data_IF_952054529725
#
_entry.id   IF_952054529725
#
_cell.length_a   1.000
_cell.length_b   1.000
_cell.length_c   1.000
_cell.angle_alpha   90.00
_cell.angle_beta   90.00
_cell.angle_gamma   90.00
#
_symmetry.space_group_name_H-M   'P 1'
#
loop_
_entity.id
_entity.type
_entity.pdbx_description
1 polymer ?
#
# COMPACT_ATOMS: atom_id res chain seq x y z
N UNK A 1 -15.09 0.20 -2.80
CA UNK A 1 -15.75 -1.14 -2.87
C UNK A 1 -14.77 -2.54 -3.21
N UNK A 2 -14.84 -3.11 -3.11
CA UNK A 2 -14.02 -4.32 -2.70
C UNK A 2 -14.02 -5.77 -3.47
N UNK A 3 -14.69 -5.00 -4.93
CA UNK A 3 -14.88 -5.46 -6.43
C UNK A 3 -15.17 -7.49 -6.06
N UNK A 4 -15.41 -7.98 -5.16
CA UNK A 4 -15.97 -9.64 -4.96
C UNK A 4 -14.90 -9.90 -4.34
N UNK A 5 -13.46 -9.43 -3.66
CA UNK A 5 -12.32 -9.44 -3.09
C UNK A 5 -12.71 -10.15 -1.17
N UNK A 6 -12.80 -11.38 -1.16
CA UNK A 6 -12.62 -11.36 0.38
C UNK A 6 -11.43 -11.38 0.74
N UNK A 7 -10.92 -10.30 1.66
CA UNK A 7 -10.04 -10.34 2.90
C UNK A 7 -10.36 -10.54 4.11
N UNK A 8 -9.91 -12.36 4.63
CA UNK A 8 -10.06 -12.58 6.07
C UNK A 8 -9.59 -12.37 6.90
N UNK A 9 -9.96 -12.25 8.15
CA UNK A 9 -10.10 -11.61 9.89
C UNK A 9 -8.52 -12.45 10.53
N UNK A 10 -7.43 -12.26 10.18
CA UNK A 10 -6.41 -12.90 11.11
C UNK A 10 -6.37 -12.52 12.25
N UNK A 11 -5.70 -13.17 13.26
CA UNK A 11 -6.17 -12.92 14.30
C UNK A 11 -3.78 -13.38 14.59
N UNK A 12 -3.40 -12.26 15.17
CA UNK A 12 -2.04 -12.41 15.56
C UNK A 12 -2.09 -11.68 16.84
N UNK A 13 -0.67 -12.80 17.62
CA UNK A 13 -0.28 -12.00 19.05
C UNK A 13 0.26 -10.73 19.03
N UNK A 14 1.33 -10.45 17.80
CA UNK A 14 1.57 -9.29 17.97
C UNK A 14 1.30 -8.08 18.06
N UNK A 15 1.71 -7.05 19.25
CA UNK A 15 0.71 -6.10 19.42
C UNK A 15 1.30 -4.91 18.64
N UNK A 16 0.82 -4.74 17.45
CA UNK A 16 0.74 -3.94 16.36
C UNK A 16 1.09 -2.23 17.28
N UNK A 17 2.28 -2.02 16.53
CA UNK A 17 2.39 -0.40 17.21
C UNK A 17 2.59 0.57 15.86
N UNK A 18 2.02 1.74 16.00
CA UNK A 18 1.49 2.64 14.99
C UNK A 18 2.13 2.90 13.75
N UNK A 19 3.45 2.61 13.60
CA UNK A 19 4.23 2.51 12.76
C UNK A 19 4.07 1.59 11.67
N UNK A 20 3.47 0.33 11.85
CA UNK A 20 3.63 -1.19 10.81
C UNK A 20 2.64 -0.60 10.03
N UNK A 21 2.90 -0.70 8.78
CA UNK A 21 2.65 -0.95 7.74
C UNK A 21 2.20 -2.49 7.62
N UNK A 22 1.59 -2.21 6.25
CA UNK A 22 0.85 -3.91 5.40
C UNK A 22 2.72 -4.40 4.46
N UNK A 23 3.24 -3.25 3.94
CA UNK A 23 4.08 -3.43 2.60
C UNK A 23 5.84 -3.14 3.56
N UNK A 24 5.38 -3.96 4.43
CA UNK A 24 7.06 -4.27 5.04
C UNK A 24 7.23 -5.35 5.31
N UNK A 25 8.40 -6.00 6.17
CA UNK A 25 9.27 -7.23 5.83
C UNK A 25 8.02 -8.66 6.51
N UNK A 26 7.37 -7.91 7.80
CA UNK A 26 6.41 -8.51 8.67
C UNK A 26 5.21 -8.83 7.80
N UNK A 27 4.22 -7.69 6.93
CA UNK A 27 3.57 -8.10 6.42
C UNK A 27 3.60 -9.06 5.62
N UNK A 28 4.94 -9.29 4.50
CA UNK A 28 5.08 -10.54 3.68
C UNK A 28 5.28 -11.43 4.27
N UNK A 29 6.16 -11.80 5.60
CA UNK A 29 6.44 -13.04 6.20
C UNK A 29 5.18 -13.92 7.03
N UNK A 30 4.44 -13.08 7.70
CA UNK A 30 2.89 -13.02 7.66
C UNK A 30 2.06 -14.11 6.36
N UNK A 31 1.84 -13.29 5.59
CA UNK A 31 1.48 -13.64 4.34
C UNK A 31 2.08 -14.81 3.77
N UNK A 32 3.51 -14.69 3.52
CA UNK A 32 3.63 -16.42 3.09
C UNK A 32 3.62 -17.22 4.80
N UNK A 33 3.70 -17.48 5.69
CA UNK A 33 2.56 -18.24 6.81
C UNK A 33 1.89 -19.21 6.11
N UNK A 34 0.49 -18.10 5.90
CA UNK A 34 -0.74 -18.06 5.82
C UNK A 34 -0.97 -18.47 4.08
N UNK A 35 0.02 -18.61 3.41
CA UNK A 35 -0.02 -18.75 1.91
C UNK A 35 -0.88 -17.94 1.70
N UNK A 36 -1.23 -16.98 1.89
CA UNK A 36 -2.18 -15.62 1.26
C UNK A 36 -1.16 -15.14 -0.54
N UNK A 37 -2.02 -14.87 -1.12
CA UNK A 37 -1.53 -14.49 -2.60
C UNK A 37 -1.05 -12.81 -2.34
N UNK A 38 0.31 -13.08 -2.58
CA UNK A 38 1.34 -11.56 -2.71
C UNK A 38 0.60 -10.88 -4.17
N UNK A 39 0.06 -9.98 -4.20
CA UNK A 39 -0.79 -9.43 -4.88
C UNK A 39 0.12 -7.94 -5.26
N UNK A 40 0.66 -7.60 -6.05
CA UNK A 40 1.71 -6.57 -6.72
C UNK A 40 1.12 -5.23 -7.73
N UNK A 41 0.61 -4.57 -7.51
CA UNK A 41 -0.35 -3.72 -7.83
C UNK A 41 0.72 -2.59 -8.64
N UNK A 42 1.40 -2.00 -8.55
CA UNK A 42 2.62 -1.48 -8.96
C UNK A 42 3.51 -1.97 -9.64
N UNK A 43 3.80 -0.99 -11.17
CA UNK A 43 4.78 -1.36 -12.10
C UNK A 43 5.92 -0.86 -11.12
N UNK A 44 7.49 -1.42 -12.19
CA UNK A 44 8.93 -1.04 -11.35
C UNK A 44 8.49 0.30 -12.03
N UNK A 45 8.00 1.48 -12.39
CA UNK A 45 8.21 2.72 -12.98
C UNK A 45 7.31 3.64 -12.17
N UNK A 46 6.73 2.84 -11.00
CA UNK A 46 5.88 3.46 -9.92
C UNK A 46 4.40 3.72 -10.11
N UNK A 47 3.78 3.76 -11.59
CA UNK A 47 3.15 3.64 -11.83
C UNK A 47 1.68 2.57 -11.62
N UNK A 48 0.58 2.26 -11.35
CA UNK A 48 -0.19 1.22 -11.16
C UNK A 48 -0.59 0.67 -12.68
N UNK A 49 -1.05 -0.66 -12.43
CA UNK A 49 -0.80 -1.75 -13.11
C UNK A 49 -2.55 -2.08 -13.12
N UNK A 50 -3.03 -2.76 -14.26
CA UNK A 50 -4.46 -3.57 -14.61
C UNK A 50 -5.13 -3.78 -13.16
N UNK A 51 -4.19 -4.30 -12.34
CA UNK A 51 -4.64 -4.95 -11.04
C UNK A 51 -5.53 -3.59 -9.88
N UNK A 52 -4.84 -2.79 -10.43
CA UNK A 52 -5.55 -1.20 -9.66
C UNK A 52 -7.01 -1.39 -10.47
N UNK A 53 -7.18 -1.68 -11.60
CA UNK A 53 -8.74 -1.39 -12.20
C UNK A 53 -8.93 0.10 -12.78
N UNK A 54 -9.46 0.95 -11.72
CA UNK A 54 -10.38 2.02 -12.02
C UNK A 54 -8.70 3.40 -11.73
N UNK A 55 -7.80 2.90 -11.27
CA UNK A 55 -6.62 3.74 -10.92
C UNK A 55 -5.05 3.44 -12.41
N UNK A 56 -5.79 1.77 -13.13
CA UNK A 56 -4.52 1.59 -14.14
C UNK A 56 -4.02 2.46 -14.82
N UNK A 57 -2.61 2.78 -14.67
CA UNK A 57 -2.22 3.73 -15.76
C UNK A 57 -1.09 5.19 -15.00
N UNK A 58 -1.97 5.22 -13.96
CA UNK A 58 -1.97 6.21 -13.31
C UNK A 58 -0.35 6.49 -12.54
N UNK A 59 0.13 7.50 -12.20
CA UNK A 59 1.31 7.73 -11.14
C UNK A 59 0.44 7.91 -9.65
N UNK A 60 1.28 6.88 -8.70
CA UNK A 60 1.13 6.64 -7.35
C UNK A 60 0.36 8.03 -6.82
N UNK A 61 1.03 8.78 -6.81
CA UNK A 61 0.32 10.30 -6.02
C UNK A 61 -0.68 10.86 -6.85
N UNK A 62 -1.21 10.86 -7.87
CA UNK A 62 -2.06 10.96 -8.63
C UNK A 62 -2.91 10.04 -8.65
N UNK A 63 -3.14 8.58 -8.20
CA UNK A 63 -3.82 7.54 -7.49
C UNK A 63 -4.43 8.33 -6.35
N UNK A 64 -3.51 8.21 -5.81
CA UNK A 64 -3.33 8.48 -4.48
C UNK A 64 -4.96 9.96 -3.82
N UNK A 65 -4.68 10.82 -4.65
CA UNK A 65 -5.28 11.83 -4.12
C UNK A 65 -6.84 11.76 -5.33
N UNK A 66 -7.21 11.07 -5.81
CA UNK A 66 -8.20 10.47 -6.37
C UNK A 66 -8.95 9.49 -5.41
N UNK A 67 -8.46 8.50 -4.99
CA UNK A 67 -8.90 7.36 -4.08
C UNK A 67 -9.04 8.01 -2.98
N UNK A 68 -8.67 9.52 -2.48
CA UNK A 68 -8.49 10.30 -1.48
C UNK A 68 -10.38 10.52 -1.23
N UNK A 69 -10.48 11.38 -2.63
CA UNK A 69 -11.78 11.86 -2.98
C UNK A 69 -12.93 10.89 -2.68
N UNK A 70 -12.36 10.00 -3.11
CA UNK A 70 -13.59 8.84 -3.34
C UNK A 70 -14.23 7.95 -1.69
N UNK A 71 -13.20 7.87 -1.09
CA UNK A 71 -13.29 7.52 0.10
C UNK A 71 -14.03 8.31 1.18
N UNK A 72 -14.11 10.03 0.54
CA UNK A 72 -14.70 11.10 1.17
C UNK A 72 -15.75 11.21 1.15
N UNK A 73 -16.35 10.62 -0.40
CA UNK A 73 -17.66 10.60 -1.11
C UNK A 73 -18.14 9.26 -0.89
N UNK A 74 -17.68 8.51 -0.39
CA UNK A 74 -18.17 6.95 -0.29
C UNK A 74 -18.66 7.11 1.73
N UNK A 75 -18.05 8.20 2.27
CA UNK A 75 -18.13 8.18 3.65
C UNK A 75 -17.60 7.51 4.65
N UNK A 76 -16.33 6.29 3.85
CA UNK A 76 -15.22 5.09 4.43
C UNK A 76 -14.35 6.29 5.66
N UNK A 77 -14.14 7.21 5.29
CA UNK A 77 -13.15 8.03 6.00
C UNK A 77 -13.44 8.38 7.34
N UNK A 78 -13.39 7.91 8.35
CA UNK A 78 -13.52 8.26 9.64
C UNK A 78 -13.01 9.16 10.27
N UNK A 79 -11.37 9.29 10.07
CA UNK A 79 -10.82 10.50 10.66
C UNK A 79 -9.76 10.87 9.70
N UNK A 80 -9.59 12.23 9.51
CA UNK A 80 -8.26 12.98 8.85
C UNK A 80 -7.07 13.95 9.98
N UNK A 81 -6.06 12.97 9.91
CA UNK A 81 -5.43 13.75 10.80
C UNK A 81 -4.45 13.84 10.05
N UNK A 82 -2.98 15.08 10.17
CA UNK A 82 -1.88 15.68 9.99
C UNK A 82 -0.80 14.49 10.70
N UNK A 83 0.12 13.79 10.02
CA UNK A 83 0.81 12.91 10.63
C UNK A 83 2.26 12.95 9.92
N UNK A 84 3.51 13.70 10.71
CA UNK A 84 4.83 13.66 10.23
C UNK A 84 5.68 12.35 10.23
N UNK A 85 5.27 11.69 9.29
CA UNK A 85 5.91 10.40 8.75
C UNK A 85 7.19 10.20 8.06
N UNK A 86 8.16 9.48 8.18
CA UNK A 86 9.96 9.03 7.85
C UNK A 86 9.69 8.55 6.68
N UNK A 87 9.80 9.40 5.22
CA UNK A 87 9.57 8.96 3.94
C UNK A 87 11.04 8.25 3.64
N UNK A 88 11.63 7.21 3.46
CA UNK A 88 12.66 6.73 3.00
C UNK A 88 12.78 7.37 1.51
N UNK A 89 14.49 7.78 1.76
CA UNK A 89 14.83 8.85 -0.02
C UNK A 89 16.32 7.81 -0.30
N UNK A 90 16.28 8.08 -1.68
CA UNK A 90 17.47 7.06 -2.30
C UNK A 90 18.67 7.88 -1.88
N UNK A 91 19.76 7.17 -1.96
CA UNK A 91 21.00 7.53 -1.51
C UNK A 91 21.44 8.17 -2.44
N UNK A 92 21.27 7.51 -3.31
CA UNK A 92 21.93 8.43 -4.91
C UNK A 92 21.36 9.55 -6.06
N UNK A 93 19.94 9.32 -5.59
CA UNK A 93 19.02 10.14 -6.01
C UNK A 93 17.81 10.92 -5.50
N UNK A 94 17.07 11.90 -5.89
CA UNK A 94 16.17 12.27 -5.41
C UNK A 94 14.24 11.42 -5.50
N UNK A 95 15.28 9.93 -5.56
CA UNK A 95 13.57 9.40 -5.89
C UNK A 95 13.58 9.02 -4.21
N UNK A 96 11.75 8.70 -4.36
CA UNK A 96 11.35 8.26 -3.24
C UNK A 96 11.47 7.11 -2.60
N UNK A 97 12.01 6.13 -2.21
CA UNK A 97 11.89 4.84 -2.00
C UNK A 97 10.79 3.79 -1.63
N UNK A 98 10.60 3.01 -2.49
CA UNK A 98 9.08 2.11 -2.58
C UNK A 98 10.18 0.78 -2.62
N UNK A 99 9.54 -0.18 -1.79
CA UNK A 99 9.67 -1.93 -1.97
C UNK A 99 8.96 -1.77 -3.00
N UNK A 100 9.58 -3.08 -3.99
CA UNK A 100 8.57 -4.03 -4.88
C UNK A 100 8.46 -5.42 -4.85
N UNK A 101 7.46 -5.50 -3.95
CA UNK A 101 7.79 -7.28 -3.50
C UNK A 101 9.34 -7.66 -1.94
N UNK A 102 10.23 -8.36 -2.36
CA UNK A 102 11.46 -8.04 -1.64
C UNK A 102 12.30 -6.66 -1.65
N UNK A 103 11.96 -6.29 -3.10
CA UNK A 103 13.06 -5.48 -3.95
C UNK A 103 12.73 -4.47 -3.40
N UNK A 104 14.03 -3.13 -2.76
CA UNK A 104 13.85 -1.97 -3.36
C UNK A 104 14.03 -1.09 -4.49
N UNK A 105 13.20 -0.58 -5.19
CA UNK A 105 13.04 0.33 -6.07
C UNK A 105 13.01 1.71 -5.60
N UNK A 106 13.65 2.64 -6.52
CA UNK A 106 13.89 4.04 -6.17
C UNK A 106 12.70 5.11 -7.04
#
# INVERSE_FOLDING_TARGET
MTFGRHVPIIADKYKLNYEQRWYNERGFFLAGKLGLPILNVMNEDGTLNEVARLHSGLDRFEARKELRAELEETGLAVKKEAHTSRVPRSQRGIGTMFTYGQNVCC
#
